data_IF_353511618549
#
_entry.id   IF_353511618549
#
_cell.length_a   1.000
_cell.length_b   1.000
_cell.length_c   1.000
_cell.angle_alpha   90.00
_cell.angle_beta   90.00
_cell.angle_gamma   90.00
#
_symmetry.space_group_name_H-M   'P 1'
#
loop_
_entity.id
_entity.type
_entity.pdbx_description
1 polymer ?
#
# COMPACT_ATOMS: atom_id res chain seq x y z
N UNK A 1 23.16 -26.48 -5.54
CA UNK A 1 23.82 -25.32 -5.51
C UNK A 1 25.33 -25.43 -5.08
N UNK A 2 25.42 -25.91 -3.96
CA UNK A 2 26.83 -25.88 -3.27
C UNK A 2 27.69 -26.99 -4.04
N UNK A 3 27.14 -28.16 -4.13
CA UNK A 3 27.56 -29.11 -4.76
C UNK A 3 27.73 -28.72 -6.56
N UNK A 4 27.23 -28.15 -7.23
CA UNK A 4 27.05 -27.74 -8.37
C UNK A 4 28.08 -26.58 -8.88
N UNK A 5 28.67 -25.81 -8.16
CA UNK A 5 30.00 -24.94 -8.33
C UNK A 5 29.32 -23.56 -9.15
N UNK A 6 27.81 -23.81 -8.48
CA UNK A 6 26.99 -22.44 -8.88
C UNK A 6 27.97 -20.98 -7.58
N UNK A 7 28.13 -19.83 -8.49
CA UNK A 7 28.55 -18.56 -7.32
C UNK A 7 27.25 -17.87 -6.61
N UNK A 8 27.84 -17.51 -5.59
CA UNK A 8 26.51 -17.65 -4.68
C UNK A 8 25.64 -16.21 -5.01
N UNK A 9 25.70 -15.62 -6.12
CA UNK A 9 24.75 -14.34 -6.66
C UNK A 9 23.99 -15.44 -7.56
N UNK A 10 24.51 -16.35 -8.42
CA UNK A 10 23.61 -17.40 -9.04
C UNK A 10 22.65 -18.06 -7.97
N UNK A 11 22.92 -18.33 -7.22
CA UNK A 11 22.26 -19.34 -5.92
C UNK A 11 20.95 -18.08 -5.44
N UNK A 12 21.74 -17.28 -5.44
CA UNK A 12 20.52 -15.82 -4.32
C UNK A 12 19.50 -15.39 -5.47
N UNK A 13 19.73 -15.12 -7.02
CA UNK A 13 18.43 -14.98 -7.78
C UNK A 13 17.98 -15.87 -8.42
N UNK A 14 18.70 -17.01 -8.46
CA UNK A 14 17.76 -18.00 -9.26
C UNK A 14 17.37 -19.15 -8.45
N UNK A 15 17.50 -19.03 -7.32
CA UNK A 15 16.88 -20.35 -5.83
C UNK A 15 16.13 -19.44 -5.05
N UNK A 16 17.16 -18.58 -4.52
CA UNK A 16 16.39 -17.84 -3.24
C UNK A 16 15.11 -16.75 -3.27
N UNK A 17 15.55 -15.95 -4.41
CA UNK A 17 14.69 -15.11 -4.80
C UNK A 17 13.18 -16.11 -5.33
N UNK A 18 13.16 -16.62 -5.96
CA UNK A 18 11.76 -17.11 -6.65
C UNK A 18 10.99 -18.03 -5.21
N UNK A 19 12.06 -18.69 -4.56
CA UNK A 19 11.08 -19.02 -3.15
C UNK A 19 10.59 -18.21 -1.85
N UNK A 20 11.29 -16.88 -2.25
CA UNK A 20 10.73 -16.09 -1.69
C UNK A 20 9.76 -14.92 -1.82
N UNK A 21 9.59 -15.10 -3.24
CA UNK A 21 8.36 -14.57 -3.90
C UNK A 21 6.98 -14.48 -3.42
N UNK A 22 6.54 -15.43 -2.50
CA UNK A 22 5.21 -15.20 -2.04
C UNK A 22 5.45 -14.20 -0.20
N UNK A 23 6.68 -14.56 0.45
CA UNK A 23 6.90 -13.51 1.10
C UNK A 23 7.34 -12.20 0.81
N UNK A 24 8.00 -12.03 -0.38
CA UNK A 24 8.17 -10.59 -0.81
C UNK A 24 6.79 -9.91 -1.25
N UNK A 25 5.87 -10.57 -1.91
CA UNK A 25 4.44 -10.17 -2.16
C UNK A 25 3.81 -9.49 -1.40
N UNK A 26 3.81 -10.22 -0.23
CA UNK A 26 3.16 -10.21 1.00
C UNK A 26 3.72 -9.03 1.89
N UNK A 27 5.54 -8.82 1.90
CA UNK A 27 5.92 -7.54 2.66
C UNK A 27 5.50 -6.29 1.88
N UNK A 28 5.84 -6.24 0.11
CA UNK A 28 5.23 -5.50 -0.55
C UNK A 28 3.65 -4.50 -0.26
N UNK A 29 2.66 -5.81 -0.31
CA UNK A 29 1.65 -5.24 -0.22
C UNK A 29 1.14 -4.45 1.11
N UNK A 30 1.82 -5.16 2.64
CA UNK A 30 1.67 -4.51 3.85
C UNK A 30 2.84 -3.29 3.57
N UNK A 31 3.87 -3.46 3.11
CA UNK A 31 4.60 -2.12 3.22
C UNK A 31 4.14 -1.10 2.65
N UNK A 32 3.12 -0.88 1.06
CA UNK A 32 2.23 -0.21 0.33
C UNK A 32 1.35 0.43 1.54
N UNK A 33 0.57 -0.59 1.71
CA UNK A 33 -0.80 -0.08 2.60
C UNK A 33 -0.54 0.62 3.75
N UNK A 34 0.70 0.14 4.53
CA UNK A 34 1.79 1.23 5.73
C UNK A 34 1.57 2.54 4.92
N UNK A 35 2.00 2.61 4.30
CA UNK A 35 3.02 3.89 3.49
C UNK A 35 2.13 4.28 2.58
N UNK A 36 1.07 4.27 2.42
CA UNK A 36 0.04 4.94 1.63
C UNK A 36 -1.08 5.67 2.74
N UNK A 37 -1.02 5.13 3.85
CA UNK A 37 -2.35 5.11 4.40
C UNK A 37 -1.43 6.23 5.64
N UNK A 38 -0.07 6.17 5.46
CA UNK A 38 0.46 6.84 6.52
C UNK A 38 0.75 8.61 6.27
N UNK A 39 -0.13 8.72 7.18
CA UNK A 39 -0.76 10.49 7.35
C UNK A 39 0.42 11.41 8.18
N UNK A 40 1.01 11.14 9.57
CA UNK A 40 1.37 11.68 10.55
C UNK A 40 3.20 11.68 9.94
N UNK A 41 3.68 11.14 9.41
CA UNK A 41 5.18 11.23 9.17
C UNK A 41 4.81 12.33 7.86
N UNK A 42 4.47 12.38 6.87
CA UNK A 42 3.99 13.19 6.11
C UNK A 42 3.64 14.90 6.58
N UNK A 43 3.07 14.76 7.49
CA UNK A 43 2.14 15.99 8.14
C UNK A 43 3.45 16.66 8.74
N UNK A 44 4.10 15.77 9.51
CA UNK A 44 5.38 16.54 10.10
C UNK A 44 6.26 17.25 9.60
N UNK A 45 6.54 16.10 8.51
CA UNK A 45 7.93 17.07 7.45
C UNK A 45 7.58 17.53 6.28
N UNK A 46 6.19 17.59 5.64
CA UNK A 46 5.79 18.38 4.43
C UNK A 46 5.00 19.59 5.10
N UNK A 47 5.71 20.93 4.59
CA UNK A 47 4.97 22.41 4.44
C UNK A 47 4.52 22.75 3.30
N UNK A 48 4.64 22.56 2.23
CA UNK A 48 4.28 22.42 0.97
C UNK A 48 3.16 21.53 0.46
N UNK A 49 1.73 22.78 0.04
CA UNK A 49 0.71 21.76 -0.31
C UNK A 49 0.75 20.77 -1.61
N UNK A 50 2.00 21.08 -2.36
CA UNK A 50 2.02 20.58 -3.63
C UNK A 50 2.75 19.18 -3.20
N UNK A 51 3.02 19.05 -2.14
CA UNK A 51 4.08 17.41 -2.04
C UNK A 51 3.11 16.93 -0.63
N UNK A 52 1.94 17.09 -0.60
CA UNK A 52 1.33 16.63 0.23
C UNK A 52 0.69 15.25 -0.04
N UNK A 53 1.00 14.36 0.93
CA UNK A 53 0.67 12.62 0.02
C UNK A 53 -0.79 12.28 -0.02
N UNK A 54 -1.75 11.72 -0.19
CA UNK A 54 -3.05 11.47 -0.58
C UNK A 54 -3.93 11.30 0.56
N UNK A 55 -3.31 10.66 1.74
CA UNK A 55 -3.48 10.51 3.18
C UNK A 55 -3.85 12.04 3.81
N UNK A 56 -2.49 12.92 3.32
CA UNK A 56 -2.71 14.29 4.14
C UNK A 56 -3.55 14.88 3.25
N UNK A 57 -3.87 14.93 2.00
CA UNK A 57 -4.92 15.94 1.26
C UNK A 57 -5.98 15.57 1.67
N UNK A 58 -6.17 14.20 1.95
CA UNK A 58 -7.77 13.96 1.99
C UNK A 58 -8.49 14.95 3.74
N UNK A 59 -7.36 14.33 4.68
CA UNK A 59 -7.29 15.44 5.95
C UNK A 59 -7.75 16.70 5.93
N UNK A 60 -7.14 17.12 4.85
CA UNK A 60 -7.23 18.80 4.26
C UNK A 60 -8.54 19.26 3.69
N UNK A 61 -8.88 17.85 2.59
CA UNK A 61 -10.08 17.90 2.25
C UNK A 61 -11.44 17.87 3.20
N UNK A 62 -11.25 17.40 3.96
CA UNK A 62 -12.23 16.88 5.59
C UNK A 62 -11.85 17.94 6.15
N UNK A 63 -11.07 18.55 6.64
CA UNK A 63 -11.14 20.54 6.98
C UNK A 63 -11.40 21.48 6.57
N UNK A 64 -11.56 21.40 5.41
CA UNK A 64 -12.24 22.26 4.44
C UNK A 64 -14.06 22.54 4.06
N UNK A 65 -14.28 20.65 3.86
CA UNK A 65 -15.87 20.39 4.37
C UNK A 65 -16.05 20.48 5.44
N UNK A 66 -15.50 20.46 6.61
CA UNK A 66 -16.29 20.54 7.88
C UNK A 66 -15.66 21.89 8.44
N UNK A 67 -14.82 23.05 8.20
CA UNK A 67 -15.17 23.82 8.35
C UNK A 67 -15.37 25.04 8.40
N UNK A 68 -16.73 24.80 7.13
CA UNK A 68 -17.54 25.77 6.27
C UNK A 68 -16.68 26.94 5.34
N UNK A 69 -16.35 26.44 4.55
CA UNK A 69 -15.77 27.82 3.61
C UNK A 69 -16.77 28.08 3.11
N UNK A 70 -17.31 29.19 3.09
CA UNK A 70 -18.46 29.84 3.19
C UNK A 70 -18.67 30.38 1.68
N UNK A 71 -18.31 29.60 0.20
CA UNK A 71 -17.75 29.92 -1.19
C UNK A 71 -18.90 28.79 -1.50
N UNK A 72 -19.30 27.91 -1.12
CA UNK A 72 -20.42 27.05 -1.76
C UNK A 72 -21.29 26.11 -0.92
N UNK A 73 -22.91 26.66 -1.42
CA UNK A 73 -24.01 26.77 -0.43
C UNK A 73 -24.13 24.68 -0.77
N UNK A 74 -23.12 24.00 -0.58
CA UNK A 74 -24.12 22.29 -0.94
C UNK A 74 -23.24 21.75 0.00
N UNK A 75 -23.48 20.74 0.83
CA UNK A 75 -22.82 19.74 1.70
C UNK A 75 -21.88 18.70 0.52
N UNK A 76 -20.57 18.99 0.43
CA UNK A 76 -19.50 18.44 0.30
C UNK A 76 -19.04 17.29 0.01
N UNK A 77 -19.78 16.48 0.89
CA UNK A 77 -19.92 15.14 1.41
C UNK A 77 -19.79 14.01 0.35
N UNK A 78 -20.49 14.49 -1.00
CA UNK A 78 -20.40 13.16 -2.15
C UNK A 78 -18.51 13.49 -2.58
N UNK A 79 -17.90 14.79 -2.45
CA UNK A 79 -16.74 15.16 -2.97
C UNK A 79 -15.57 14.15 -1.81
N UNK A 80 -15.89 14.87 -0.79
CA UNK A 80 -15.48 13.30 0.28
C UNK A 80 -15.27 12.10 0.07
N UNK A 81 -16.61 11.57 -0.06
CA UNK A 81 -16.58 10.06 -0.29
C UNK A 81 -16.28 9.40 -1.43
N UNK A 82 -15.96 10.31 -2.92
CA UNK A 82 -15.47 10.56 -3.49
C UNK A 82 -14.23 10.40 -3.84
N UNK A 83 -13.05 11.27 -3.17
CA UNK A 83 -11.52 11.34 -2.50
C UNK A 83 -11.88 9.75 -1.72
N UNK A 84 -12.26 9.51 -1.01
CA UNK A 84 -11.91 8.34 -0.07
C UNK A 84 -11.87 6.90 -0.58
N UNK A 85 -13.27 6.91 -1.97
CA UNK A 85 -12.96 5.67 -2.83
C UNK A 85 -11.74 5.93 -3.30
N UNK A 86 -11.45 6.87 -4.01
CA UNK A 86 -9.75 7.33 -4.77
C UNK A 86 -8.98 6.93 -4.16
N UNK A 87 -8.62 6.65 -2.92
CA UNK A 87 -8.08 6.29 -1.94
C UNK A 87 -7.76 4.92 -1.71
N UNK A 88 -8.77 4.04 -1.19
CA UNK A 88 -9.31 2.63 -1.26
C UNK A 88 -8.78 2.13 -2.25
N UNK A 89 -9.13 2.98 -3.85
CA UNK A 89 -9.08 1.77 -4.53
C UNK A 89 -7.69 0.99 -5.35
N UNK A 90 -6.76 1.63 -5.08
CA UNK A 90 -4.98 1.47 -4.89
C UNK A 90 -5.17 0.29 -4.29
N UNK A 91 -5.39 0.29 -2.87
CA UNK A 91 -5.19 -0.95 -1.94
C UNK A 91 -6.27 -1.94 -2.23
N UNK A 92 -7.60 -2.10 -2.85
CA UNK A 92 -8.65 -3.07 -3.67
C UNK A 92 -7.48 -3.40 -4.21
N UNK A 93 -6.88 -2.82 -5.26
CA UNK A 93 -6.60 -3.48 -6.97
C UNK A 93 -5.08 -4.31 -6.30
N UNK A 94 -4.24 -3.29 -5.14
CA UNK A 94 -3.10 -4.22 -4.54
C UNK A 94 -4.40 -5.57 -3.88
N UNK A 95 -4.88 -5.53 -3.15
CA UNK A 95 -5.51 -6.98 -2.70
C UNK A 95 -6.64 -7.82 -3.43
N UNK A 96 -6.55 -7.46 -4.65
CA UNK A 96 -7.01 -8.46 -5.59
C UNK A 96 -5.91 -8.87 -6.12
N UNK A 97 -4.62 -8.16 -6.43
CA UNK A 97 -3.50 -9.08 -7.32
C UNK A 97 -2.77 -9.74 -6.07
N UNK A 98 -2.53 -9.18 -4.76
CA UNK A 98 -2.28 -10.26 -3.83
C UNK A 98 -2.93 -11.33 -3.18
N UNK A 99 -4.15 -11.62 -3.70
CA UNK A 99 -4.83 -12.50 -3.19
C UNK A 99 -4.44 -14.30 -3.66
N UNK A 100 -3.87 -13.88 -5.02
CA UNK A 100 -2.84 -15.33 -5.23
C UNK A 100 -2.09 -15.74 -4.75
N UNK A 101 -1.32 -14.60 -4.00
CA UNK A 101 0.16 -15.27 -3.10
C UNK A 101 -0.04 -14.97 -1.67
N UNK A 102 -0.89 -14.82 -0.93
CA UNK A 102 -1.57 -15.09 0.25
C UNK A 102 -2.46 -16.42 0.05
N UNK A 103 -2.90 -16.61 -0.82
CA UNK A 103 -3.62 -18.04 -0.74
C UNK A 103 -2.42 -19.01 -1.03
N UNK A 104 -1.10 -18.88 -1.69
CA UNK A 104 -0.25 -19.85 -1.86
C UNK A 104 0.97 -19.67 -0.86
N UNK A 105 0.86 -18.83 0.20
CA UNK A 105 1.74 -18.73 1.63
C UNK A 105 1.17 -19.47 2.79
N UNK A 106 -0.14 -19.26 2.37
CA UNK A 106 -1.13 -19.68 3.89
C UNK A 106 -1.09 -21.42 3.42
N UNK A 107 -0.74 -21.74 2.21
CA UNK A 107 -1.20 -23.15 1.76
C UNK A 107 0.68 -24.09 2.12
N UNK A 108 1.25 -23.49 1.77
CA UNK A 108 2.57 -23.55 2.05
C UNK A 108 2.98 -24.20 3.51
N UNK A 109 2.49 -23.21 3.92
CA UNK A 109 2.21 -23.35 5.64
C UNK A 109 1.54 -24.30 6.37
N UNK A 110 0.29 -24.93 5.58
CA UNK A 110 -0.50 -26.15 6.09
C UNK A 110 -0.22 -27.28 5.64
N UNK A 111 0.90 -27.44 4.74
CA UNK A 111 1.40 -29.22 3.93
C UNK A 111 2.11 -29.30 5.19
N UNK A 112 2.03 -29.44 6.50
CA UNK A 112 2.74 -29.60 7.37
C UNK A 112 1.96 -30.44 8.35
N UNK A 113 1.30 -32.08 7.55
CA UNK A 113 0.54 -32.76 8.16
C UNK A 113 0.76 -33.78 6.88
#
# INVERSE_FOLDING_TARGET
AKIDGASSWRVLWQIILPLCKPALATLATLGFITNWNNFLGPLIFLKTESKYTVAVGLRYLQSAVAGGSAVVSRPQDHLLMAAALMVALPCLILFFVGQKYFVQGIVTTGIKG
#
